data_IF_683892138210
#
_entry.id   IF_683892138210
#
_cell.length_a   1.000
_cell.length_b   1.000
_cell.length_c   1.000
_cell.angle_alpha   90.00
_cell.angle_beta   90.00
_cell.angle_gamma   90.00
#
_symmetry.space_group_name_H-M   'P 1'
#
loop_
_entity.id
_entity.type
_entity.pdbx_description
1 polymer ?
#
# COMPACT_ATOMS: atom_id res chain seq x y z
N UNK A 1 6.47 11.07 -21.20
CA UNK A 1 7.95 10.65 -20.09
C UNK A 1 6.58 9.90 -18.85
N UNK A 2 6.10 8.37 -19.48
CA UNK A 2 5.69 7.56 -18.38
C UNK A 2 6.90 6.24 -17.66
N UNK A 3 7.80 6.59 -16.69
CA UNK A 3 8.29 6.21 -15.71
C UNK A 3 6.81 6.46 -15.03
N UNK A 4 6.72 5.11 -14.29
CA UNK A 4 6.10 4.83 -13.37
C UNK A 4 6.34 4.77 -12.05
N UNK A 5 6.53 4.71 -10.90
CA UNK A 5 7.03 5.33 -9.61
C UNK A 5 8.62 3.96 -10.01
N UNK A 6 9.62 4.21 -9.44
CA UNK A 6 10.46 3.27 -9.49
C UNK A 6 10.22 2.46 -8.36
N UNK A 7 9.90 0.88 -8.80
CA UNK A 7 9.72 -0.27 -7.87
C UNK A 7 10.81 -0.57 -7.24
N UNK A 8 11.70 -0.04 -7.17
CA UNK A 8 13.73 -0.10 -6.24
C UNK A 8 13.31 1.34 -5.42
N UNK A 9 12.33 2.17 -5.52
CA UNK A 9 12.06 3.21 -4.33
C UNK A 9 11.80 2.38 -2.98
N UNK A 10 12.08 3.14 -1.69
CA UNK A 10 12.01 2.10 -0.72
C UNK A 10 10.92 3.41 -0.09
N UNK A 11 10.29 4.09 -0.20
CA UNK A 11 9.33 4.31 -0.18
C UNK A 11 8.23 4.86 -1.31
N UNK A 12 6.90 4.83 -1.18
CA UNK A 12 5.99 5.26 -2.01
C UNK A 12 5.09 6.24 -1.83
N UNK A 13 4.99 7.09 -1.88
CA UNK A 13 3.68 8.43 -1.84
C UNK A 13 2.46 7.81 -2.51
N UNK A 14 1.17 8.38 -2.27
CA UNK A 14 -0.09 8.27 -2.76
C UNK A 14 0.13 8.95 -4.00
N UNK A 15 0.64 9.48 -4.79
CA UNK A 15 0.73 9.74 -5.74
C UNK A 15 1.72 8.49 -6.84
N UNK A 16 2.75 8.25 -6.12
CA UNK A 16 3.50 6.79 -6.51
C UNK A 16 2.31 5.77 -6.53
N UNK A 17 2.06 5.53 -5.75
CA UNK A 17 0.87 4.15 -5.62
C UNK A 17 -0.07 4.66 -6.73
N UNK A 18 -0.84 5.72 -6.64
CA UNK A 18 -1.55 6.34 -7.94
C UNK A 18 -1.09 5.81 -9.55
N UNK A 19 0.14 6.75 -9.91
CA UNK A 19 0.96 6.32 -10.88
C UNK A 19 1.21 4.85 -11.40
N UNK A 20 1.51 3.90 -10.57
CA UNK A 20 1.91 2.39 -10.70
C UNK A 20 0.52 1.85 -10.75
N UNK A 21 -0.98 2.11 -9.98
CA UNK A 21 -1.60 1.49 -10.26
C UNK A 21 -2.17 2.03 -11.96
N UNK A 22 -2.02 3.43 -12.15
CA UNK A 22 -2.69 4.05 -13.60
C UNK A 22 -3.87 4.80 -13.14
N UNK A 23 -4.00 5.09 -11.68
CA UNK A 23 -5.25 5.57 -11.55
C UNK A 23 -4.86 6.89 -10.60
N UNK A 24 -5.98 7.88 -10.24
CA UNK A 24 -6.04 8.72 -10.08
C UNK A 24 -5.19 8.99 -8.63
N UNK A 25 -4.69 10.04 -7.64
CA UNK A 25 -4.53 9.75 -6.34
C UNK A 25 -5.93 10.11 -5.59
N UNK A 26 -7.05 10.70 -6.18
CA UNK A 26 -8.12 10.26 -5.47
C UNK A 26 -8.97 9.04 -5.74
N UNK A 27 -8.33 8.34 -6.39
CA UNK A 27 -9.21 6.91 -6.56
C UNK A 27 -8.06 6.15 -4.90
N UNK A 28 -7.01 6.71 -4.70
CA UNK A 28 -6.22 5.88 -4.17
C UNK A 28 -6.59 6.26 -2.67
N UNK A 29 -6.75 7.76 -2.38
CA UNK A 29 -7.74 7.97 -1.17
C UNK A 29 -9.07 7.39 -1.10
N UNK A 30 -9.60 7.41 -1.64
CA UNK A 30 -10.74 6.74 -1.37
C UNK A 30 -11.00 5.25 -1.60
N UNK A 31 -9.60 4.19 -2.10
CA UNK A 31 -9.33 3.39 -1.56
C UNK A 31 -9.03 2.86 0.09
N UNK A 32 -8.37 3.68 0.31
CA UNK A 32 -7.57 4.00 1.49
C UNK A 32 -9.05 4.54 2.56
N UNK A 33 -9.97 5.24 2.21
CA UNK A 33 -11.11 5.32 3.07
C UNK A 33 -11.70 4.20 3.18
N UNK A 34 -12.15 3.32 2.16
CA UNK A 34 -12.97 2.64 1.83
C UNK A 34 -12.06 0.92 3.10
N UNK A 35 -11.36 1.32 3.19
CA UNK A 35 -10.12 -0.13 3.66
C UNK A 35 -9.72 -1.17 2.20
N UNK A 36 -10.16 -0.61 1.91
CA UNK A 36 -9.62 -1.79 0.21
C UNK A 36 -7.72 -1.44 0.12
N UNK A 37 -7.42 -0.66 0.68
CA UNK A 37 -5.93 -0.54 0.23
C UNK A 37 -5.43 -0.93 1.75
N UNK A 38 -4.03 -1.38 1.32
CA UNK A 38 -3.47 -1.66 3.08
C UNK A 38 -2.96 -0.09 3.67
N UNK A 39 -2.83 -0.44 4.92
CA UNK A 39 -2.28 0.70 5.91
C UNK A 39 -1.00 1.14 5.71
N UNK A 40 -0.86 2.82 5.37
CA UNK A 40 0.44 3.19 5.48
C UNK A 40 1.37 2.92 6.20
N UNK A 41 2.14 2.40 5.58
CA UNK A 41 3.73 1.68 6.64
C UNK A 41 4.26 3.20 7.44
N UNK A 42 4.39 4.85 6.87
CA UNK A 42 4.55 5.40 7.42
C UNK A 42 3.78 6.86 7.24
N UNK A 43 3.83 7.84 7.97
CA UNK A 43 3.36 8.51 8.02
C UNK A 43 3.93 9.92 8.37
N UNK A 44 4.31 10.71 7.17
CA UNK A 44 5.41 11.61 7.53
C UNK A 44 4.55 13.13 7.43
N UNK A 45 4.20 13.45 8.84
CA UNK A 45 3.09 14.70 8.80
C UNK A 45 1.98 14.30 8.41
N UNK A 46 1.27 15.02 7.01
CA UNK A 46 0.04 14.37 6.48
C UNK A 46 0.49 13.29 5.29
N UNK A 47 1.49 13.42 4.73
CA UNK A 47 1.68 12.34 3.85
C UNK A 47 2.01 11.06 4.06
N UNK A 48 0.81 10.14 4.21
CA UNK A 48 1.05 8.78 3.88
C UNK A 48 1.98 7.77 2.91
N UNK A 49 2.92 7.17 3.22
CA UNK A 49 3.89 6.93 2.48
C UNK A 49 3.38 4.72 2.65
N UNK A 50 3.89 4.30 1.67
CA UNK A 50 3.65 2.71 1.68
C UNK A 50 4.98 2.19 0.91
N UNK A 51 5.32 0.77 1.36
CA UNK A 51 6.38 0.03 0.78
C UNK A 51 6.09 -0.36 -0.69
N UNK A 52 6.73 -0.18 -1.70
CA UNK A 52 6.33 -0.71 -2.67
C UNK A 52 5.89 -2.27 -2.74
N UNK A 53 6.70 -2.92 -1.96
CA UNK A 53 6.53 -4.33 -1.41
C UNK A 53 5.28 -4.47 -1.39
N UNK A 54 4.44 -3.62 -0.22
CA UNK A 54 2.84 -4.12 0.35
C UNK A 54 1.94 -3.66 -0.84
N UNK A 55 2.12 -2.83 -1.57
CA UNK A 55 1.71 -2.02 -2.25
C UNK A 55 1.32 -3.27 -3.66
N UNK A 56 2.46 -3.82 -4.44
CA UNK A 56 2.56 -4.94 -5.17
C UNK A 56 1.89 -6.48 -4.57
N UNK A 57 2.43 -6.63 -3.34
CA UNK A 57 1.75 -7.42 -2.50
C UNK A 57 0.02 -7.75 -2.39
N UNK A 58 -0.10 -6.24 -2.46
CA UNK A 58 -1.99 -6.66 -2.00
C UNK A 58 -2.56 -6.16 -3.71
N UNK A 59 -1.55 -5.40 -4.40
CA UNK A 59 -2.16 -5.48 -5.76
C UNK A 59 -2.51 -7.02 -6.48
N UNK A 60 -0.99 -7.49 -6.36
CA UNK A 60 -1.39 -9.33 -6.63
C UNK A 60 -2.19 -10.28 -5.78
N UNK A 61 -2.48 -9.82 -4.25
CA UNK A 61 -3.66 -10.44 -3.53
C UNK A 61 -4.90 -10.30 -3.95
N UNK A 62 -5.11 -8.63 -4.70
CA UNK A 62 -6.28 -8.39 -4.63
C UNK A 62 -7.46 -9.22 -5.49
N UNK A 63 -8.31 -9.79 -4.79
CA UNK A 63 -9.45 -11.10 -5.37
C UNK A 63 -9.66 -10.11 -6.42
N UNK A 64 -9.11 -10.60 -7.69
CA UNK A 64 -9.97 -10.28 -9.33
C UNK A 64 -10.82 -11.25 -9.29
N UNK A 65 -12.40 -10.97 -9.41
CA UNK A 65 -13.04 -12.12 -9.63
C UNK A 65 -13.24 -12.74 -10.67
N UNK A 66 -12.82 -14.13 -10.93
CA UNK A 66 -11.97 -14.88 -11.69
C UNK A 66 -10.77 -15.40 -11.73
N UNK A 67 -10.08 -15.79 -10.66
CA UNK A 67 -8.25 -16.05 -10.57
C UNK A 67 -8.62 -16.69 -9.09
N UNK A 68 -9.20 -17.36 -9.19
CA UNK A 68 -8.54 -18.39 -7.85
C UNK A 68 -7.10 -18.47 -7.47
N UNK A 69 -6.37 -18.13 -6.76
CA UNK A 69 -5.04 -18.48 -6.55
C UNK A 69 -4.62 -18.40 -4.86
N UNK A 70 -4.70 -18.67 -3.87
CA UNK A 70 -4.01 -19.17 -2.44
C UNK A 70 -3.34 -17.55 -2.23
N UNK A 71 -3.75 -17.56 -1.03
CA UNK A 71 -2.91 -16.72 -0.36
C UNK A 71 -1.23 -17.14 0.06
N UNK A 72 -0.23 -16.63 -0.81
CA UNK A 72 1.21 -16.97 0.16
C UNK A 72 1.71 -15.90 1.38
N UNK A 73 1.61 -16.29 2.34
CA UNK A 73 2.20 -15.56 3.69
C UNK A 73 3.49 -14.73 3.60
N UNK A 74 3.04 -13.35 3.95
CA UNK A 74 4.73 -13.24 4.25
C UNK A 74 4.60 -12.00 5.17
N UNK A 75 5.30 -12.04 6.39
CA UNK A 75 4.80 -11.98 7.50
C UNK A 75 6.13 -10.89 7.34
N UNK A 76 5.82 -9.49 7.41
CA UNK A 76 7.03 -8.40 7.75
C UNK A 76 6.12 -7.38 8.64
N UNK A 77 6.09 -7.29 9.94
CA UNK A 77 6.92 -7.10 11.25
C UNK A 77 6.76 -5.55 10.88
N UNK A 78 6.72 -4.72 11.90
CA UNK A 78 6.19 -4.89 13.43
C UNK A 78 6.51 -3.24 14.16
N UNK A 79 5.38 -2.95 14.84
CA UNK A 79 5.43 -1.96 15.86
C UNK A 79 4.36 -2.12 16.91
N UNK A 80 5.05 -3.03 17.80
CA UNK A 80 4.39 -3.18 19.25
C UNK A 80 4.20 -0.86 19.71
N UNK A 81 3.14 -1.25 20.08
CA UNK A 81 3.15 -0.20 20.87
C UNK A 81 1.55 -0.06 21.55
N UNK A 82 1.46 -1.12 22.25
CA UNK A 82 0.61 -1.72 23.31
C UNK A 82 0.98 -1.98 24.96
N UNK A 83 1.33 -0.70 25.61
CA UNK A 83 0.95 -0.72 26.86
C UNK A 83 1.72 0.76 27.63
N UNK A 84 1.00 1.54 28.00
CA UNK A 84 1.08 2.40 29.42
C UNK A 84 0.79 3.49 29.31
N UNK A 85 -0.62 3.73 30.31
CA UNK A 85 -0.30 4.06 31.50
C UNK A 85 -1.49 3.91 32.79
N UNK A 86 -1.16 3.25 33.70
CA UNK A 86 -1.66 3.04 35.08
C UNK A 86 -2.53 4.75 35.46
#
# INVERSE_FOLDING_TARGET
>A
MGAGPDTTAEWWTTSDVAAYLGVKVATVTNYRKRGQMPEPDATVGRTHMWRPSRVVSWHESRPRPGVGGRPSQTTEGGSDDGVSSR
#
